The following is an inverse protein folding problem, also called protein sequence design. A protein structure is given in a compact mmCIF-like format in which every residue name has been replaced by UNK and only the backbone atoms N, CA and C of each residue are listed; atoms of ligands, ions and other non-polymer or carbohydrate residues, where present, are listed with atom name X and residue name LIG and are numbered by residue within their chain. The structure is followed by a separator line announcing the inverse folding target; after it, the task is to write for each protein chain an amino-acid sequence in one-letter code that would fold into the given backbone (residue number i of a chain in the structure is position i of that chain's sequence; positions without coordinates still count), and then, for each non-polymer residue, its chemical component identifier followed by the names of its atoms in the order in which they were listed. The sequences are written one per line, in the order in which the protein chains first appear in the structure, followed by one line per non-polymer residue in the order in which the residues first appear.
data_IF_266111017466
#
_entry.id   IF_266111017466
#
_cell.length_a   1.000
_cell.length_b   1.000
_cell.length_c   1.000
_cell.angle_alpha   90.00
_cell.angle_beta   90.00
_cell.angle_gamma   90.00
#
_symmetry.space_group_name_H-M   'P 1'
#
loop_
_entity.id
_entity.type
_entity.pdbx_description
1 polymer ?
#
# COMPACT_ATOMS: atom_id res chain seq x y z
N UNK A 1 17.26 11.10 10.56
CA UNK A 1 16.09 11.23 11.72
C UNK A 1 14.98 9.91 11.40
N UNK A 2 14.83 9.26 10.47
CA UNK A 2 14.39 8.13 10.28
C UNK A 2 15.33 6.74 10.54
N UNK A 3 16.37 6.41 10.32
CA UNK A 3 17.35 5.42 10.76
C UNK A 3 17.29 4.80 12.21
N UNK A 4 17.07 6.17 13.11
CA UNK A 4 16.82 5.95 14.55
C UNK A 4 15.61 5.92 15.06
N UNK A 5 14.39 6.13 14.59
CA UNK A 5 13.06 5.57 15.07
C UNK A 5 13.18 4.28 14.68
N UNK A 6 13.37 4.02 13.29
CA UNK A 6 13.30 2.17 12.76
C UNK A 6 14.31 1.92 13.95
N UNK A 7 15.30 1.98 14.43
CA UNK A 7 15.99 1.07 15.14
C UNK A 7 15.97 1.30 16.65
N UNK A 8 14.73 2.34 16.88
CA UNK A 8 14.11 2.25 18.46
C UNK A 8 13.22 1.90 18.47
N UNK A 9 12.08 1.62 17.22
CA UNK A 9 11.10 0.70 16.59
C UNK A 9 11.26 -0.69 17.13
N UNK A 10 12.44 -1.15 16.48
CA UNK A 10 12.99 -2.53 16.10
C UNK A 10 12.93 -3.23 17.28
N UNK A 11 14.02 -2.20 18.34
CA UNK A 11 14.84 -2.57 19.70
C UNK A 11 12.98 -2.99 20.48
N UNK A 12 12.04 -2.18 20.59
CA UNK A 12 10.57 -2.87 20.98
C UNK A 12 10.05 -3.69 20.28
N UNK A 13 10.14 -4.04 19.06
CA UNK A 13 9.68 -4.91 17.95
C UNK A 13 10.25 -6.44 18.75
N UNK A 14 11.33 -6.44 18.68
CA UNK A 14 12.63 -6.97 19.05
C UNK A 14 11.99 -7.70 20.73
N UNK A 15 11.20 -7.26 21.37
CA UNK A 15 10.81 -7.65 22.96
C UNK A 15 10.04 -8.64 22.34
N UNK A 16 8.76 -8.37 21.63
CA UNK A 16 8.18 -9.19 20.88
C UNK A 16 8.41 -10.70 19.80
N UNK A 17 9.69 -10.91 19.52
CA UNK A 17 10.15 -11.51 18.51
C UNK A 17 9.77 -10.89 17.46
N UNK A 18 9.71 -9.52 16.82
CA UNK A 18 9.36 -8.63 15.38
C UNK A 18 10.54 -8.37 14.90
N UNK A 19 10.48 -8.43 13.72
CA UNK A 19 11.70 -7.12 13.14
C UNK A 19 11.44 -6.58 11.80
N UNK A 20 11.47 -5.35 11.93
CA UNK A 20 11.09 -5.28 10.28
C UNK A 20 12.47 -4.70 9.49
N UNK A 21 12.99 -4.61 8.58
CA UNK A 21 14.01 -4.61 7.51
C UNK A 21 13.92 -3.46 6.89
N UNK A 22 15.17 -3.17 6.24
CA UNK A 22 15.45 -2.03 4.89
C UNK A 22 14.34 -2.53 3.53
N UNK A 23 13.81 -3.87 3.85
CA UNK A 23 13.26 -4.44 2.39
C UNK A 23 11.70 -4.33 2.55
N UNK A 24 11.09 -3.65 0.94
CA UNK A 24 9.88 -3.71 1.31
C UNK A 24 9.24 -3.95 0.01
N UNK A 25 8.28 -4.86 -0.38
CA UNK A 25 7.72 -5.31 -1.13
C UNK A 25 5.86 -4.44 -1.20
N UNK A 26 5.51 -3.79 -2.28
CA UNK A 26 4.90 -3.41 -2.51
C UNK A 26 3.25 -3.63 -3.43
N UNK A 27 2.52 -4.05 -3.09
CA UNK A 27 1.32 -4.66 -4.32
C UNK A 27 0.09 -3.72 -4.05
N UNK A 28 -0.83 -4.00 -4.71
CA UNK A 28 -2.40 -3.50 -4.18
C UNK A 28 -3.25 -3.97 -5.24
N UNK A 29 -3.95 -4.55 -4.37
CA UNK A 29 -5.40 -5.49 -4.24
C UNK A 29 -6.22 -4.63 -4.52
N UNK A 30 -7.14 -4.69 -5.72
CA UNK A 30 -8.56 -3.85 -5.34
C UNK A 30 -9.65 -4.52 -4.97
N UNK A 31 -10.03 -3.71 -4.40
CA UNK A 31 -11.40 -4.61 -3.14
C UNK A 31 -12.59 -4.32 -3.57
N UNK A 32 -13.43 -4.86 -4.23
CA UNK A 32 -14.86 -5.09 -5.36
C UNK A 32 -16.26 -4.19 -4.11
N UNK A 33 -16.85 -3.36 -4.65
CA UNK A 33 -17.57 -3.06 -3.78
C UNK A 33 -18.85 -2.71 -4.66
N UNK A 34 -20.45 -3.48 -4.37
CA UNK A 34 -21.01 -2.98 -5.33
C UNK A 34 -21.62 -1.39 -5.86
N UNK A 35 -21.92 -1.10 -7.12
CA UNK A 35 -22.12 0.04 -7.44
C UNK A 35 -23.77 0.64 -7.26
N UNK A 36 -23.99 -0.01 -6.37
CA UNK A 36 -25.59 -0.18 -6.16
C UNK A 36 -25.97 1.88 -5.36
N UNK A 37 -26.75 2.25 -5.45
CA UNK A 37 -27.00 3.74 -4.72
C UNK A 37 -28.33 3.29 -3.71
N UNK A 38 -28.89 2.08 -3.50
CA UNK A 38 -30.45 1.47 -2.87
C UNK A 38 -29.67 1.84 -1.38
N UNK A 39 -28.93 2.49 -0.67
CA UNK A 39 -28.87 3.04 0.63
C UNK A 39 -29.68 4.43 0.79
N UNK A 40 -30.05 4.46 2.32
CA UNK A 40 -30.59 5.61 2.71
C UNK A 40 -30.25 6.97 2.21
N UNK A 41 -29.24 7.32 1.61
CA UNK A 41 -28.67 8.57 0.83
C UNK A 41 -28.88 8.53 -0.38
N UNK A 42 -29.34 7.35 -0.97
CA UNK A 42 -29.52 7.29 -2.28
C UNK A 42 -28.30 7.52 -3.15
N UNK A 43 -27.23 7.30 -3.04
CA UNK A 43 -26.04 7.92 -3.28
C UNK A 43 -24.83 6.91 -3.69
N UNK A 44 -23.54 6.64 -4.01
CA UNK A 44 -22.85 6.10 -4.47
C UNK A 44 -21.90 6.45 -2.96
N UNK A 45 -21.28 5.76 -2.88
CA UNK A 45 -19.54 6.15 -2.23
C UNK A 45 -19.18 7.02 -2.81
N UNK A 46 -18.43 8.47 -1.94
CA UNK A 46 -17.73 9.23 -2.72
C UNK A 46 -15.86 9.62 -3.28
N UNK A 47 -15.64 7.88 -2.47
CA UNK A 47 -14.31 7.14 -2.01
C UNK A 47 -14.09 6.39 -2.95
N UNK A 48 -15.20 5.55 -3.38
CA UNK A 48 -15.44 4.45 -4.33
C UNK A 48 -15.25 4.98 -6.25
N UNK A 49 -14.34 4.42 -6.68
CA UNK A 49 -14.19 4.56 -8.15
C UNK A 49 -14.12 3.47 -9.24
N UNK A 50 -14.25 3.36 -10.59
CA UNK A 50 -14.30 2.38 -11.36
C UNK A 50 -13.29 2.18 -12.23
N UNK A 51 -12.24 1.13 -12.44
CA UNK A 51 -11.44 0.37 -12.96
C UNK A 51 -11.79 -0.63 -13.75
N UNK A 52 -11.04 -0.82 -15.01
CA UNK A 52 -10.65 -1.80 -15.70
C UNK A 52 -9.32 -2.80 -15.03
N UNK A 53 -9.50 -4.27 -15.12
CA UNK A 53 -8.55 -4.56 -14.65
C UNK A 53 -8.62 -6.37 -15.63
N UNK A 54 -7.58 -6.66 -16.52
CA UNK A 54 -8.05 -8.02 -16.90
C UNK A 54 -8.90 -8.21 -17.80
N UNK A 55 -9.43 -7.06 -18.67
CA UNK A 55 -10.75 -6.60 -19.28
C UNK A 55 -12.46 -6.97 -18.81
N UNK A 56 -11.99 -6.68 -17.00
CA UNK A 56 -13.18 -6.86 -16.03
C UNK A 56 -13.09 -5.40 -15.34
N UNK A 57 -14.39 -4.78 -15.65
CA UNK A 57 -14.75 -3.51 -14.43
C UNK A 57 -14.72 -3.91 -12.99
N UNK A 58 -14.49 -3.09 -12.53
CA UNK A 58 -14.60 -3.09 -11.05
C UNK A 58 -15.04 -1.94 -10.33
N UNK A 59 -15.89 -1.82 -9.84
CA UNK A 59 -16.01 -0.41 -8.70
C UNK A 59 -15.35 -0.71 -7.38
N UNK A 60 -14.59 0.04 -6.97
CA UNK A 60 -14.52 0.22 -5.64
C UNK A 60 -13.33 0.75 -4.66
N UNK A 61 -12.40 0.41 -3.80
CA UNK A 61 -11.05 0.92 -3.52
C UNK A 61 -9.95 -0.08 -3.65
N UNK A 62 -8.70 0.63 -3.79
CA UNK A 62 -7.66 -0.55 -3.69
C UNK A 62 -6.93 -0.66 -2.72
N UNK A 63 -6.16 -1.88 -1.85
CA UNK A 63 -5.56 -1.17 -0.67
C UNK A 63 -4.08 -1.51 -1.67
N UNK A 64 -3.17 -0.58 -1.25
CA UNK A 64 -2.00 -0.56 -1.24
C UNK A 64 -1.01 -1.05 -0.22
N UNK A 65 -0.27 -2.04 0.03
CA UNK A 65 0.69 -2.21 0.64
C UNK A 65 1.38 -2.43 0.90
N UNK A 66 2.68 -2.17 1.85
CA UNK A 66 3.92 -2.11 2.31
C UNK A 66 4.48 -3.81 3.29
N UNK A 67 5.22 -4.79 2.59
CA UNK A 67 5.66 -5.60 3.01
C UNK A 67 6.81 -5.95 3.21
N UNK A 68 7.12 -6.12 4.97
CA UNK A 68 8.89 -6.20 4.82
C UNK A 68 9.35 -7.57 4.09
N UNK A 69 10.44 -7.72 3.34
CA UNK A 69 10.82 -8.79 2.35
C UNK A 69 11.25 -9.52 3.17
N UNK A 70 11.72 -9.57 4.19
CA UNK A 70 12.61 -10.82 4.80
C UNK A 70 11.46 -11.69 6.50
N UNK A 71 10.91 -10.84 7.03
CA UNK A 71 9.81 -11.56 7.72
C UNK A 71 8.23 -11.41 6.89
N UNK A 72 8.07 -10.95 5.71
CA UNK A 72 6.46 -10.80 5.22
C UNK A 72 5.43 -10.42 6.64
N UNK A 73 5.87 -9.31 7.15
CA UNK A 73 5.21 -8.45 7.99
C UNK A 73 4.87 -7.28 7.45
N UNK A 74 3.16 -7.11 7.62
CA UNK A 74 2.80 -6.05 6.74
C UNK A 74 3.28 -4.25 7.99
N UNK A 75 3.80 -3.87 7.18
CA UNK A 75 4.27 -2.66 8.03
C UNK A 75 3.26 -1.13 7.55
N UNK A 76 2.89 -1.66 6.36
CA UNK A 76 2.04 -0.17 6.09
C UNK A 76 0.69 -0.88 4.42
N UNK A 77 -0.36 -0.09 4.88
CA UNK A 77 -1.58 -0.36 4.07
C UNK A 77 -2.07 1.15 4.12
N UNK A 78 -2.22 1.60 2.96
CA UNK A 78 -3.11 2.88 2.59
C UNK A 78 -4.44 2.01 1.23
N UNK A 79 -5.76 3.09 1.95
CA UNK A 79 -6.92 2.57 0.92
C UNK A 79 -6.63 3.93 0.12
N UNK A 80 -6.91 3.43 -1.55
CA UNK A 80 -7.08 4.60 -2.31
C UNK A 80 -8.79 4.25 -3.26
N UNK A 81 -9.01 4.95 -4.08
CA UNK A 81 -10.25 4.50 -5.12
C UNK A 81 -9.22 3.41 -6.17
N UNK A 82 -10.13 3.10 -6.47
CA UNK A 82 -9.81 1.86 -7.53
C UNK A 82 -9.05 2.19 -8.72
N UNK A 83 -9.40 3.34 -9.06
CA UNK A 83 -8.85 4.11 -10.53
C UNK A 83 -7.51 4.96 -10.07
N UNK A 84 -6.99 5.23 -8.53
CA UNK A 84 -6.09 6.04 -8.22
C UNK A 84 -4.72 5.04 -9.31
N UNK A 85 -3.55 6.06 -9.23
CA UNK A 85 -2.15 5.00 -9.91
C UNK A 85 -1.53 4.48 -8.46
N UNK A 86 -0.92 3.40 -8.51
CA UNK A 86 -0.22 2.64 -7.76
C UNK A 86 0.76 3.29 -7.32
N UNK A 87 1.83 4.21 -8.27
CA UNK A 87 2.88 4.87 -7.91
C UNK A 87 2.93 6.56 -7.04
N UNK A 88 1.63 6.64 -6.76
CA UNK A 88 1.12 7.98 -6.05
C UNK A 88 1.49 7.46 -4.66
N UNK A 89 1.09 6.46 -4.17
CA UNK A 89 0.78 5.94 -3.06
C UNK A 89 2.56 5.07 -2.16
N UNK A 90 3.05 4.93 -3.13
CA UNK A 90 4.33 4.72 -3.00
C UNK A 90 5.26 5.34 -1.39
N UNK A 91 5.07 6.75 -1.51
CA UNK A 91 5.63 7.15 -0.36
C UNK A 91 5.36 6.64 0.81
N UNK A 92 3.57 6.41 0.75
CA UNK A 92 3.28 5.95 2.27
C UNK A 92 3.45 4.37 2.68
N UNK A 93 3.69 3.90 1.71
CA UNK A 93 4.53 3.04 1.81
C UNK A 93 5.53 1.98 2.41
N UNK A 94 6.43 3.37 2.46
CA UNK A 94 7.98 3.21 2.57
C UNK A 94 7.71 3.50 4.03
N UNK A 95 9.18 3.48 4.62
CA UNK A 95 9.47 3.93 6.18
C UNK A 95 11.00 4.60 6.08
N UNK A 96 11.48 5.09 5.14
CA UNK A 96 12.24 5.90 4.48
C UNK A 96 13.66 5.71 4.66
N UNK A 97 13.94 4.13 5.09
CA UNK A 97 15.04 4.05 4.83
C UNK A 97 15.51 2.38 4.53
N UNK A 98 14.55 2.36 3.44
CA UNK A 98 14.44 1.17 2.04
C UNK A 98 16.05 0.81 1.40
N UNK A 99 16.42 0.40 1.36
CA UNK A 99 17.62 -0.17 0.54
C UNK A 99 17.25 -0.78 -0.92
N UNK A 100 16.04 -1.50 -0.54
CA UNK A 100 15.35 -2.90 -1.42
C UNK A 100 14.14 -2.24 -1.49
N UNK A 101 13.11 -2.27 -2.54
CA UNK A 101 11.88 -1.88 -2.77
C UNK A 101 11.56 -3.71 -4.16
N UNK A 102 10.81 -3.77 -3.92
CA UNK A 102 10.36 -4.87 -4.81
C UNK A 102 8.65 -4.60 -4.83
N UNK A 103 8.34 -4.81 -6.42
CA UNK A 103 6.80 -3.74 -6.71
C UNK A 103 6.33 -4.43 -7.90
N UNK A 104 5.38 -4.75 -8.64
CA UNK A 104 4.85 -4.68 -9.66
C UNK A 104 4.97 -3.78 -11.08
N UNK A 105 5.40 -3.55 -12.15
CA UNK A 105 5.61 -2.54 -13.25
C UNK A 105 4.81 -1.31 -12.89
N UNK A 106 3.69 -0.62 -12.35
CA UNK A 106 3.04 -0.11 -11.88
C UNK A 106 4.18 0.73 -10.95
N UNK A 107 5.05 0.18 -10.04
CA UNK A 107 5.95 1.46 -9.13
C UNK A 107 7.13 1.19 -10.21
N UNK A 108 7.65 0.78 -11.19
CA UNK A 108 8.45 1.79 -12.10
C UNK A 108 8.40 2.89 -12.29
N UNK A 109 9.97 3.05 -12.35
CA UNK A 109 10.14 4.73 -12.64
C UNK A 109 10.24 5.59 -11.39
N UNK A 110 9.60 5.24 -10.28
CA UNK A 110 9.29 5.88 -8.98
C UNK A 110 10.75 5.66 -8.07
N UNK A 111 11.87 6.06 -8.68
CA UNK A 111 13.81 6.34 -8.15
C UNK A 111 13.60 7.20 -6.95
N UNK A 112 13.02 8.37 -7.55
CA UNK A 112 13.32 9.53 -6.41
C UNK A 112 13.04 9.31 -4.96
N UNK A 113 11.57 8.08 -4.77
CA UNK A 113 11.10 7.97 -3.75
C UNK A 113 11.81 6.57 -2.89
N UNK A 114 12.70 5.91 -4.26
CA UNK A 114 13.78 4.77 -4.06
C UNK A 114 15.16 5.21 -3.06
N UNK A 115 15.65 6.00 -2.38
CA UNK A 115 16.46 6.55 -1.97
C UNK A 115 17.58 5.63 -1.31
#
# INVERSE_FOLDING_TARGET
MCSEILRDVNKYLATRGLRISTGTIVDATIVHAPSSTKNEAKARDPEMRQTRKANQWYFGMKADIGVDSKTRLIHAVAATAANALDSTVLEDLLHGDEIQVWGDQAYSGQREVIR
#
